data_IF_551206489440
#
_entry.id   IF_551206489440
#
_cell.length_a   1.000
_cell.length_b   1.000
_cell.length_c   1.000
_cell.angle_alpha   90.00
_cell.angle_beta   90.00
_cell.angle_gamma   90.00
#
_symmetry.space_group_name_H-M   'P 1'
#
loop_
_entity.id
_entity.type
_entity.pdbx_description
1 polymer ?
#
# COMPACT_ATOMS: atom_id res chain seq x y z
N UNK A 1 0.93 -16.13 -11.32
CA UNK A 1 -0.73 -16.12 -10.98
C UNK A 1 -1.49 -15.64 -12.02
N UNK A 2 -1.73 -14.88 -11.24
CA UNK A 2 -2.95 -13.85 -12.02
C UNK A 2 -2.39 -13.04 -13.30
N UNK A 3 -1.35 -12.44 -13.37
CA UNK A 3 -0.48 -11.70 -14.45
C UNK A 3 -0.22 -13.27 -15.44
N UNK A 4 0.29 -14.52 -15.33
CA UNK A 4 0.55 -15.05 -16.04
C UNK A 4 -0.83 -15.22 -16.51
N UNK A 5 -1.69 -16.10 -15.93
CA UNK A 5 -3.29 -16.37 -16.37
C UNK A 5 -3.12 -15.27 -17.58
N UNK A 6 -3.28 -14.28 -17.26
CA UNK A 6 -4.10 -13.10 -18.40
C UNK A 6 -3.17 -12.21 -19.26
N UNK A 7 -1.78 -13.19 -19.49
CA UNK A 7 -0.48 -12.75 -19.67
C UNK A 7 -0.57 -11.20 -19.75
N UNK A 8 -0.35 -10.53 -18.60
CA UNK A 8 -0.52 -9.36 -18.44
C UNK A 8 1.19 -8.55 -18.53
N UNK A 9 2.03 -9.22 -18.38
CA UNK A 9 3.60 -9.16 -18.91
C UNK A 9 3.75 -8.82 -20.22
N UNK A 10 3.14 -9.19 -21.28
CA UNK A 10 3.28 -8.59 -22.54
C UNK A 10 3.04 -7.26 -22.74
N UNK A 11 1.51 -6.97 -22.08
CA UNK A 11 0.76 -5.83 -22.19
C UNK A 11 0.84 -4.77 -21.52
N UNK A 12 2.50 -5.03 -20.60
CA UNK A 12 3.47 -4.23 -19.68
C UNK A 12 4.24 -3.48 -19.76
N UNK A 13 4.88 -2.17 -19.52
CA UNK A 13 6.00 -1.33 -19.67
C UNK A 13 6.57 -1.25 -18.47
N UNK A 14 7.76 -1.99 -17.92
CA UNK A 14 7.92 -1.88 -16.87
C UNK A 14 9.71 -1.15 -16.40
N UNK A 15 9.43 -0.35 -15.38
CA UNK A 15 10.53 0.33 -15.22
C UNK A 15 10.50 1.78 -16.27
N UNK A 16 9.32 2.34 -16.39
CA UNK A 16 8.99 3.55 -16.77
C UNK A 16 7.90 4.32 -16.15
N UNK A 17 8.46 5.50 -16.45
CA UNK A 17 7.57 6.51 -15.61
C UNK A 17 6.79 6.95 -16.58
N UNK A 18 5.83 7.36 -16.43
CA UNK A 18 4.38 8.49 -17.25
C UNK A 18 5.29 9.82 -16.69
N UNK A 19 5.64 10.83 -17.71
CA UNK A 19 5.98 12.07 -17.51
C UNK A 19 4.96 13.18 -17.61
N UNK A 20 4.01 13.13 -18.97
CA UNK A 20 2.90 13.36 -19.39
C UNK A 20 2.12 12.69 -19.76
N UNK A 21 0.90 13.07 -19.81
CA UNK A 21 -0.81 12.75 -20.25
C UNK A 21 -1.31 14.08 -20.78
N UNK A 22 -1.39 14.10 -22.12
CA UNK A 22 -1.57 15.49 -22.61
C UNK A 22 -3.08 14.81 -23.61
N UNK A 23 -4.41 15.25 -23.75
CA UNK A 23 -5.29 15.18 -24.68
C UNK A 23 -5.00 16.25 -26.07
N UNK A 24 -5.26 15.89 -27.17
CA UNK A 24 -4.86 16.53 -28.01
C UNK A 24 -6.68 16.30 -28.62
N UNK A 25 -6.92 17.86 -29.67
CA UNK A 25 -8.08 18.15 -29.98
C UNK A 25 -8.22 18.18 -31.17
N UNK A 26 -6.80 17.80 -32.13
CA UNK A 26 -6.37 17.49 -33.52
C UNK A 26 -7.04 16.33 -33.67
N UNK A 27 -6.20 15.61 -33.28
CA UNK A 27 -6.06 13.61 -33.29
C UNK A 27 -7.34 13.10 -32.19
N UNK A 28 -7.92 13.45 -31.34
CA UNK A 28 -8.95 13.18 -30.35
C UNK A 28 -8.38 11.86 -29.70
N UNK A 29 -7.02 12.39 -29.21
CA UNK A 29 -6.47 10.93 -28.75
C UNK A 29 -5.83 11.62 -27.30
N UNK A 30 -5.29 10.71 -25.77
CA UNK A 30 -4.62 11.01 -25.28
C UNK A 30 -3.01 10.86 -26.08
N UNK A 31 -2.23 11.40 -25.72
CA UNK A 31 -0.49 11.39 -25.64
C UNK A 31 0.14 10.69 -24.30
N UNK A 32 0.56 9.94 -23.93
CA UNK A 32 1.30 9.47 -23.14
C UNK A 32 2.61 9.67 -23.02
N UNK A 33 3.17 10.65 -22.81
CA UNK A 33 4.70 10.39 -22.58
C UNK A 33 5.47 10.16 -21.36
N UNK A 34 6.84 9.34 -21.81
CA UNK A 34 7.94 8.60 -21.01
C UNK A 34 8.64 9.14 -20.48
N UNK A 35 9.58 8.34 -19.54
CA UNK A 35 10.81 9.00 -19.30
C UNK A 35 12.14 8.23 -20.08
N UNK A 36 11.49 7.54 -21.32
CA UNK A 36 12.06 6.38 -22.29
C UNK A 36 12.35 7.44 -23.55
N UNK A 37 11.23 9.04 -23.70
CA UNK A 37 11.22 9.43 -24.16
C UNK A 37 10.39 9.31 -25.94
N UNK A 38 9.22 7.77 -25.57
CA UNK A 38 8.36 7.10 -25.96
C UNK A 38 7.03 8.13 -25.80
N UNK A 39 6.27 8.15 -27.02
CA UNK A 39 5.08 8.34 -26.84
C UNK A 39 4.05 7.31 -27.46
N UNK A 40 3.28 7.14 -26.27
CA UNK A 40 1.90 6.53 -26.76
C UNK A 40 0.57 7.21 -26.83
N UNK A 41 -0.62 6.60 -28.14
CA UNK A 41 -1.35 7.65 -28.43
C UNK A 41 -2.75 6.18 -28.05
N UNK A 42 -3.63 7.04 -26.88
CA UNK A 42 -4.84 6.26 -26.71
C UNK A 42 -5.95 6.64 -26.50
N UNK A 43 -6.83 6.17 -27.00
CA UNK A 43 -8.46 6.84 -26.47
C UNK A 43 -8.98 7.01 -25.43
N UNK A 44 -8.17 6.35 -24.30
CA UNK A 44 -8.32 6.06 -22.90
C UNK A 44 -7.17 6.09 -22.20
N UNK A 45 -7.05 6.92 -21.12
CA UNK A 45 -6.35 6.96 -20.09
C UNK A 45 -6.88 6.49 -18.52
N UNK A 46 -6.62 5.29 -18.53
CA UNK A 46 -7.06 4.73 -16.65
C UNK A 46 -5.86 5.26 -15.87
N UNK A 47 -6.00 6.57 -14.86
CA UNK A 47 -4.88 6.22 -13.56
C UNK A 47 -4.80 5.23 -12.72
N UNK A 48 -4.14 4.13 -12.55
CA UNK A 48 -4.38 3.50 -11.41
C UNK A 48 -3.24 3.49 -9.97
N UNK A 49 -2.53 4.73 -10.24
CA UNK A 49 -1.30 5.19 -9.21
C UNK A 49 -1.45 5.00 -8.18
N UNK A 50 -3.08 4.71 -7.56
CA UNK A 50 -3.24 4.52 -5.77
C UNK A 50 -3.03 6.49 -5.68
N UNK A 51 -3.48 6.38 -4.38
CA UNK A 51 -3.41 7.17 -3.53
C UNK A 51 -1.91 7.97 -2.43
N UNK A 52 -1.68 6.17 -2.23
CA UNK A 52 -0.15 6.42 -1.37
C UNK A 52 1.27 6.33 -1.85
N UNK A 53 1.05 6.63 -3.39
CA UNK A 53 2.69 6.79 -4.32
C UNK A 53 3.56 7.48 -3.45
N UNK A 54 3.24 8.84 -2.85
CA UNK A 54 4.39 9.89 -2.29
C UNK A 54 4.63 9.19 -0.69
N UNK A 55 5.78 9.06 -0.22
CA UNK A 55 5.83 8.75 1.58
C UNK A 55 5.78 9.96 2.11
N UNK A 56 4.51 10.12 2.80
CA UNK A 56 4.57 11.40 3.98
C UNK A 56 5.54 11.12 5.16
N UNK A 57 6.51 12.41 5.35
CA UNK A 57 7.42 12.06 6.38
C UNK A 57 6.44 12.58 7.85
N UNK A 58 6.56 12.43 8.65
CA UNK A 58 6.17 13.02 10.29
C UNK A 58 7.12 13.97 10.57
N UNK A 59 6.58 15.27 10.59
CA UNK A 59 6.96 16.60 11.21
C UNK A 59 7.66 16.54 12.57
N UNK A 60 8.55 15.68 13.11
CA UNK A 60 8.85 15.34 14.38
C UNK A 60 9.87 16.44 14.53
N UNK A 61 10.52 17.13 15.17
CA UNK A 61 11.49 17.91 15.49
C UNK A 61 13.13 16.86 15.70
N UNK A 62 13.50 17.70 15.01
CA UNK A 62 15.12 16.74 15.15
C UNK A 62 15.15 15.43 14.06
N UNK A 63 14.27 15.11 12.99
CA UNK A 63 14.53 14.21 12.32
C UNK A 63 15.30 14.53 11.50
N UNK A 64 15.75 15.55 11.24
CA UNK A 64 16.97 15.65 10.16
C UNK A 64 18.40 15.47 10.66
N UNK A 65 18.48 15.49 12.02
CA UNK A 65 19.78 15.59 13.13
C UNK A 65 20.03 14.17 13.27
N UNK A 66 18.89 13.25 13.58
CA UNK A 66 19.05 12.00 13.36
C UNK A 66 20.01 11.72 13.17
N UNK A 67 21.05 10.50 13.77
CA UNK A 67 22.31 10.51 13.35
C UNK A 67 22.36 8.88 12.94
N UNK A 68 21.34 8.00 13.34
CA UNK A 68 21.02 6.88 12.72
C UNK A 68 20.32 6.36 10.97
N UNK A 69 20.45 5.35 10.58
CA UNK A 69 19.95 5.19 9.32
C UNK A 69 18.12 5.32 9.63
N UNK A 70 17.63 5.89 8.47
CA UNK A 70 16.41 6.25 8.55
C UNK A 70 15.67 6.20 7.05
N UNK A 71 14.84 5.53 6.82
CA UNK A 71 14.16 5.25 5.58
C UNK A 71 12.30 5.70 6.16
N UNK A 72 11.41 5.69 4.78
CA UNK A 72 9.87 5.16 5.54
C UNK A 72 9.88 4.00 4.33
N UNK A 73 8.74 3.21 5.51
CA UNK A 73 8.26 1.79 4.83
C UNK A 73 8.08 1.45 3.74
N UNK A 74 7.48 2.86 2.94
CA UNK A 74 7.36 2.17 1.13
C UNK A 74 8.46 2.58 0.25
N UNK A 75 9.40 2.82 0.92
CA UNK A 75 10.68 3.06 0.32
C UNK A 75 12.21 1.94 0.89
N UNK A 76 11.43 0.73 1.42
CA UNK A 76 12.05 -0.12 2.40
C UNK A 76 13.52 -0.34 1.82
N UNK A 77 14.77 -0.40 2.54
CA UNK A 77 16.02 -0.44 2.11
C UNK A 77 16.84 -2.12 2.14
N UNK A 78 16.65 -2.85 1.40
CA UNK A 78 17.33 -4.05 1.23
C UNK A 78 18.30 -4.22 1.82
N UNK A 79 19.17 -2.87 1.18
CA UNK A 79 20.86 -2.84 1.36
C UNK A 79 21.13 -2.86 2.33
N UNK A 80 20.48 -2.13 3.31
CA UNK A 80 20.74 -1.63 4.89
C UNK A 80 20.02 -3.36 5.72
N UNK A 81 19.23 -3.49 5.81
CA UNK A 81 18.24 -4.64 6.61
C UNK A 81 18.77 -5.77 6.36
N UNK A 82 19.15 -6.40 5.02
CA UNK A 82 19.21 -7.26 4.12
C UNK A 82 17.63 -7.86 3.78
N UNK A 83 17.63 -9.13 2.95
CA UNK A 83 16.31 -9.49 2.83
C UNK A 83 15.60 -10.22 3.60
N UNK A 84 15.97 -11.00 4.78
CA UNK A 84 15.17 -11.49 5.80
C UNK A 84 15.94 -10.61 6.90
N UNK A 85 15.79 -9.19 6.88
CA UNK A 85 16.63 -8.44 8.36
C UNK A 85 17.80 -8.67 8.87
N UNK A 86 18.84 -9.51 8.22
CA UNK A 86 19.79 -10.30 8.79
C UNK A 86 20.78 -9.71 9.55
N UNK A 87 20.76 -8.14 8.81
CA UNK A 87 21.57 -7.22 8.94
C UNK A 87 21.32 -6.40 10.42
N UNK A 88 19.80 -6.70 10.62
CA UNK A 88 19.45 -6.19 12.20
C UNK A 88 19.89 -6.73 13.36
N UNK A 89 20.21 -7.90 13.58
CA UNK A 89 20.31 -8.51 14.52
C UNK A 89 21.05 -7.42 15.83
N UNK A 90 21.99 -6.79 15.33
CA UNK A 90 22.67 -6.18 16.60
C UNK A 90 22.08 -5.01 16.87
N UNK A 91 21.12 -4.14 16.20
CA UNK A 91 20.56 -2.90 16.06
C UNK A 91 19.09 -2.82 16.76
N UNK A 92 19.42 -1.62 17.06
CA UNK A 92 17.79 -0.86 17.70
C UNK A 92 17.11 -0.72 17.28
N UNK A 93 15.73 -0.88 17.10
CA UNK A 93 15.24 -0.08 15.83
C UNK A 93 13.43 0.42 16.28
N UNK A 94 13.39 1.74 16.04
CA UNK A 94 12.29 2.84 15.72
C UNK A 94 11.45 2.47 14.71
N UNK A 95 10.19 2.45 15.30
CA UNK A 95 9.16 2.87 14.41
C UNK A 95 7.83 3.99 14.61
N UNK A 96 7.85 4.82 14.08
CA UNK A 96 7.10 5.81 14.05
C UNK A 96 5.65 5.51 13.32
N UNK A 97 4.67 5.20 14.29
CA UNK A 97 3.38 4.73 13.51
C UNK A 97 2.74 3.34 13.88
N UNK A 98 1.58 3.28 13.94
CA UNK A 98 0.86 2.21 14.06
C UNK A 98 0.25 1.73 13.61
N UNK A 99 -0.22 2.01 11.89
CA UNK A 99 -0.83 2.01 11.21
C UNK A 99 -0.49 0.69 10.26
N UNK A 100 -1.72 0.15 8.87
CA UNK A 100 -0.99 -0.89 8.79
C UNK A 100 -0.25 -1.54 8.37
N UNK A 101 1.22 -0.51 7.69
CA UNK A 101 2.71 -1.04 8.12
C UNK A 101 2.80 -1.30 8.94
N UNK A 102 3.02 -0.71 10.03
CA UNK A 102 3.76 -1.20 11.36
C UNK A 102 2.59 -2.94 11.58
N UNK A 103 1.73 -2.84 11.69
CA UNK A 103 1.32 -4.22 12.09
C UNK A 103 1.82 -5.32 11.73
N UNK A 104 2.07 -5.25 10.03
CA UNK A 104 2.95 -5.88 9.29
C UNK A 104 4.22 -6.07 8.93
N UNK A 105 5.26 -4.93 10.09
CA UNK A 105 6.14 -5.00 10.06
C UNK A 105 6.80 -5.58 11.82
N UNK A 106 6.39 -4.80 12.32
CA UNK A 106 6.50 -5.10 13.97
C UNK A 106 6.83 -6.25 14.34
N UNK A 107 5.58 -7.42 13.93
CA UNK A 107 5.90 -8.88 14.47
C UNK A 107 7.39 -9.61 13.87
N UNK A 108 7.97 -9.09 12.46
CA UNK A 108 9.18 -9.36 11.45
C UNK A 108 10.17 -9.22 12.02
N UNK A 109 10.54 -7.35 12.59
CA UNK A 109 10.89 -7.04 13.41
C UNK A 109 11.69 -7.12 14.58
N UNK A 110 10.56 -7.87 15.46
CA UNK A 110 10.79 -8.39 17.06
C UNK A 110 11.07 -9.85 16.94
N UNK A 111 11.40 -10.69 16.05
CA UNK A 111 12.24 -11.90 15.85
C UNK A 111 13.53 -11.56 15.55
N UNK A 112 13.98 -10.94 14.82
CA UNK A 112 15.57 -10.57 14.46
C UNK A 112 16.48 -9.29 14.89
N UNK A 113 15.83 -8.10 15.37
CA UNK A 113 15.95 -7.21 15.96
C UNK A 113 16.56 -7.07 17.19
N UNK A 114 17.79 -6.53 17.69
CA UNK A 114 18.10 -6.66 19.18
C UNK A 114 16.72 -6.10 19.60
N UNK A 115 16.47 -5.17 19.81
CA UNK A 115 15.17 -4.24 20.19
C UNK A 115 14.00 -3.80 19.65
N UNK A 116 13.34 -3.14 19.81
CA UNK A 116 12.38 -2.75 19.10
C UNK A 116 11.40 -1.75 19.45
N UNK A 117 11.35 -0.70 19.48
CA UNK A 117 10.60 0.63 19.86
C UNK A 117 9.50 1.04 19.08
N UNK A 118 8.44 0.88 19.44
CA UNK A 118 7.14 1.24 18.37
C UNK A 118 6.52 2.64 19.21
N UNK A 119 6.90 3.56 18.58
CA UNK A 119 6.19 4.74 19.11
C UNK A 119 4.54 5.03 18.23
N UNK A 120 3.88 5.45 19.70
CA UNK A 120 2.24 5.51 19.05
C UNK A 120 1.85 6.74 19.40
N UNK A 121 0.86 7.65 19.01
CA UNK A 121 0.33 8.58 19.06
C UNK A 121 -1.29 8.66 19.72
N UNK A 122 -1.64 7.29 18.83
CA UNK A 122 -3.01 7.36 19.23
C UNK A 122 -3.19 6.02 18.88
N UNK A 123 -3.97 4.85 19.98
CA UNK A 123 -4.26 3.43 19.82
C UNK A 123 -5.14 3.10 18.83
N UNK A 124 -4.47 2.20 17.96
CA UNK A 124 -5.19 1.51 17.19
C UNK A 124 -6.35 0.93 17.71
N UNK A 125 -7.83 0.66 17.17
CA UNK A 125 -8.33 -0.67 17.66
C UNK A 125 -8.05 -1.92 16.91
N UNK A 126 -7.66 -2.89 17.81
CA UNK A 126 -7.07 -4.47 17.81
C UNK A 126 -8.42 -5.16 17.64
N UNK A 127 -8.75 -6.05 16.83
CA UNK A 127 -9.88 -6.98 17.23
C UNK A 127 -9.04 -8.47 16.46
N UNK A 128 -9.92 -9.51 16.91
CA UNK A 128 -9.33 -10.86 16.91
C UNK A 128 -9.95 -10.75 15.40
N UNK A 129 -8.97 -11.06 14.39
CA UNK A 129 -9.34 -11.28 12.58
C UNK A 129 -10.00 -13.06 13.00
N UNK A 130 -10.72 -13.49 12.70
CA UNK A 130 -11.41 -14.83 12.40
C UNK A 130 -10.66 -15.38 10.54
N UNK A 131 -9.41 -15.97 10.99
CA UNK A 131 -9.25 -15.96 9.62
C UNK A 131 -8.94 -17.57 9.37
N UNK A 132 -9.54 -17.94 8.64
CA UNK A 132 -9.85 -19.61 7.92
C UNK A 132 -9.54 -19.57 6.42
N UNK A 133 -8.95 -20.96 6.38
CA UNK A 133 -8.64 -21.37 5.17
C UNK A 133 -9.75 -21.48 4.21
N UNK A 134 -9.35 -20.88 3.39
CA UNK A 134 -10.99 -20.80 2.13
C UNK A 134 -11.42 -21.85 1.75
N UNK A 135 -12.61 -22.20 1.64
CA UNK A 135 -13.54 -23.65 1.64
C UNK A 135 -13.19 -23.91 -0.14
N UNK A 136 -12.69 -24.96 0.23
CA UNK A 136 -11.95 -25.25 -1.43
C UNK A 136 -13.53 -25.04 -2.76
N UNK A 137 -14.68 -25.36 -2.41
CA UNK A 137 -15.64 -25.16 -3.11
C UNK A 137 -16.47 -23.77 -2.55
N UNK A 138 -16.17 -22.95 -2.27
CA UNK A 138 -16.26 -21.62 -1.62
C UNK A 138 -16.37 -21.36 -3.37
N UNK A 139 -15.87 -21.19 -3.93
CA UNK A 139 -16.00 -20.45 -5.26
C UNK A 139 -16.92 -20.99 -6.20
N UNK A 140 -17.54 -22.32 -6.24
CA UNK A 140 -19.25 -23.30 -6.96
C UNK A 140 -20.22 -22.55 -6.35
N UNK A 141 -20.08 -22.32 -4.93
CA UNK A 141 -21.14 -21.43 -4.34
C UNK A 141 -21.92 -20.21 -4.63
N UNK A 142 -20.63 -19.17 -5.69
CA UNK A 142 -21.18 -17.75 -5.62
C UNK A 142 -21.85 -17.46 -6.86
N UNK A 143 -22.89 -17.03 -6.60
CA UNK A 143 -23.94 -16.59 -7.38
C UNK A 143 -23.63 -15.61 -8.70
N UNK A 144 -23.64 -15.15 -9.44
CA UNK A 144 -23.22 -14.24 -10.08
C UNK A 144 -23.68 -12.60 -9.88
N UNK A 145 -23.04 -11.78 -9.37
CA UNK A 145 -23.13 -10.22 -8.97
C UNK A 145 -22.49 -10.78 -7.37
N UNK A 146 -21.84 -11.39 -7.27
CA UNK A 146 -21.42 -12.21 -5.92
C UNK A 146 -20.66 -10.67 -5.26
N UNK A 147 -19.59 -9.65 -6.53
CA UNK A 147 -18.94 -9.09 -5.62
C UNK A 147 -19.42 -7.85 -5.72
N UNK A 148 -20.51 -7.39 -6.57
CA UNK A 148 -21.28 -6.12 -6.40
C UNK A 148 -22.58 -6.16 -4.86
N UNK A 149 -22.83 -7.46 -4.64
CA UNK A 149 -23.36 -7.92 -3.23
C UNK A 149 -22.26 -7.52 -2.08
N UNK A 150 -21.46 -8.12 -2.21
CA UNK A 150 -20.15 -8.06 -0.93
C UNK A 150 -19.44 -7.05 -0.93
N UNK A 151 -19.40 -5.83 -2.44
CA UNK A 151 -18.62 -4.27 -2.36
C UNK A 151 -20.14 -3.48 -1.45
N UNK A 152 -21.17 -3.64 -1.92
CA UNK A 152 -22.52 -2.76 -0.95
C UNK A 152 -22.51 -3.07 0.49
N UNK A 153 -22.10 -4.49 0.90
CA UNK A 153 -22.63 -4.80 2.42
C UNK A 153 -20.72 -4.38 3.13
N UNK A 154 -20.02 -4.13 2.26
CA UNK A 154 -18.67 -3.54 2.76
C UNK A 154 -18.74 -2.19 2.95
N UNK A 155 -19.21 -1.18 1.93
CA UNK A 155 -19.34 -0.40 2.15
C UNK A 155 -20.16 0.46 3.26
N UNK A 156 -21.85 -0.11 3.40
CA UNK A 156 -22.57 0.11 4.29
C UNK A 156 -21.58 -0.25 6.10
N UNK A 157 -20.78 -1.04 6.27
CA UNK A 157 -20.20 -1.51 7.56
C UNK A 157 -19.39 -0.38 7.25
N UNK A 158 -18.79 0.26 6.57
CA UNK A 158 -17.80 1.18 6.75
C UNK A 158 -18.58 2.72 7.19
N UNK A 159 -19.99 2.88 6.07
CA UNK A 159 -20.50 4.39 6.38
C UNK A 159 -20.99 4.29 8.10
N UNK A 160 -21.50 3.09 8.59
CA UNK A 160 -22.42 2.55 9.93
C UNK A 160 -21.08 2.61 11.08
N UNK A 161 -20.22 2.71 10.25
CA UNK A 161 -18.43 3.11 11.65
C UNK A 161 -18.35 4.18 11.59
N UNK A 162 -18.39 4.89 10.64
CA UNK A 162 -17.87 6.45 10.61
C UNK A 162 -18.76 7.71 11.32
N UNK A 163 -20.29 6.88 11.17
CA UNK A 163 -21.16 7.70 11.79
C UNK A 163 -21.29 7.64 13.45
N UNK A 164 -20.80 6.15 13.66
CA UNK A 164 -20.57 5.88 15.25
C UNK A 164 -19.16 6.45 15.84
N UNK A 165 -18.23 6.75 14.75
CA UNK A 165 -17.18 7.56 15.22
C UNK A 165 -17.87 8.77 15.41
N UNK A 166 -18.20 9.23 14.54
CA UNK A 166 -18.93 11.00 14.40
C UNK A 166 -19.53 11.04 15.69
N UNK A 167 -20.59 10.23 15.78
CA UNK A 167 -21.64 10.36 17.00
C UNK A 167 -20.80 10.66 18.66
N UNK A 168 -19.28 9.77 18.52
CA UNK A 168 -18.50 9.49 19.96
C UNK A 168 -18.03 10.98 19.82
N UNK A 169 -17.83 11.72 18.91
CA UNK A 169 -16.91 12.66 18.70
C UNK A 169 -15.39 12.82 18.66
N UNK A 170 -14.94 11.68 18.33
CA UNK A 170 -13.97 10.93 17.55
C UNK A 170 -13.34 11.52 16.00
N UNK A 171 -13.95 12.74 15.82
CA UNK A 171 -13.49 13.24 14.17
C UNK A 171 -13.48 14.61 14.90
#
# INVERSE_FOLDING_TARGET
AIADKYNLYELSVFNTTVTETRWDETDQLWHVSTDRGDVMRAQFVICANGTLAKPKLSTISGMTSFSGHSFHTSRWDYDYTGKNLEHLKDKVVGIIGTGASAVQIVPELAKTAKEVYVFQRTPSSIDIRDDWPTDPNWARKLEPGWQSKRRSKLFAAVENSLEKRAAKGAI
#
